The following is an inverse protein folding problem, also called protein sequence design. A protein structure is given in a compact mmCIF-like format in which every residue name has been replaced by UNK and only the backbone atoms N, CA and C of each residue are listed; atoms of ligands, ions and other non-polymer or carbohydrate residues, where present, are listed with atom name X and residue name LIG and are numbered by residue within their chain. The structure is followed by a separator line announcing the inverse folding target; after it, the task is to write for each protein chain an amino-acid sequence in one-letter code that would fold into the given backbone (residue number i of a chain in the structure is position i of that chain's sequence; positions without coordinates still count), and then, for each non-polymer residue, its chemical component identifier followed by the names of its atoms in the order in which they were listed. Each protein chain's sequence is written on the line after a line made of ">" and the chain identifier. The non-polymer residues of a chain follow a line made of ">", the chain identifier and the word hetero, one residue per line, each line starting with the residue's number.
data_IF_723934234545
#
_entry.id   IF_723934234545
#
_cell.length_a   1.000
_cell.length_b   1.000
_cell.length_c   1.000
_cell.angle_alpha   90.00
_cell.angle_beta   90.00
_cell.angle_gamma   90.00
#
_symmetry.space_group_name_H-M   'P 1'
#
loop_
_entity.id
_entity.type
_entity.pdbx_description
1 polymer ?
#
# COMPACT_ATOMS: atom_id res chain seq x y z
N UNK A 1 -44.11 -0.87 -8.27
CA UNK A 1 -43.03 -1.98 -7.70
C UNK A 1 -41.66 -0.48 -6.22
N UNK A 2 -41.77 -0.50 -5.58
CA UNK A 2 -40.56 0.49 -4.82
C UNK A 2 -39.32 -0.06 -5.35
N UNK A 3 -38.77 0.90 -5.45
CA UNK A 3 -37.01 0.66 -5.92
C UNK A 3 -36.67 -0.23 -4.39
N UNK A 4 -35.97 -0.87 -4.92
CA UNK A 4 -35.58 -2.24 -3.52
C UNK A 4 -34.15 -1.23 -2.41
N UNK A 5 -33.76 -0.39 -3.50
CA UNK A 5 -32.71 0.54 -2.81
C UNK A 5 -33.27 1.28 -2.12
N UNK A 6 -34.58 2.07 -1.87
CA UNK A 6 -35.11 3.45 -1.76
C UNK A 6 -36.30 3.30 -1.41
N UNK A 7 -36.44 3.72 -0.07
CA UNK A 7 -37.82 3.47 0.01
C UNK A 7 -38.92 4.59 -0.09
N UNK A 8 -40.56 4.66 -0.12
CA UNK A 8 -41.27 5.42 -0.36
C UNK A 8 -41.15 6.53 -0.61
N UNK A 9 -40.45 7.13 0.52
CA UNK A 9 -39.92 8.98 0.73
C UNK A 9 -38.85 9.01 -0.13
N UNK A 10 -38.10 7.75 -0.66
CA UNK A 10 -36.70 8.73 -1.70
C UNK A 10 -35.68 7.97 -0.44
N UNK A 11 -35.55 7.90 0.61
CA UNK A 11 -34.38 7.53 1.90
C UNK A 11 -34.06 6.14 1.45
N UNK A 12 -32.23 6.16 1.23
CA UNK A 12 -31.90 4.98 1.27
C UNK A 12 -32.58 4.02 2.02
N UNK A 13 -32.61 2.08 1.74
CA UNK A 13 -32.74 1.52 2.65
C UNK A 13 -31.51 1.15 3.76
N UNK A 14 -31.15 0.08 4.74
CA UNK A 14 -30.21 0.26 5.42
C UNK A 14 -29.81 -0.84 4.11
N UNK A 15 -30.32 -1.65 3.67
CA UNK A 15 -29.27 -2.51 2.81
C UNK A 15 -29.09 -2.16 1.94
N UNK A 16 -29.12 -1.32 1.14
CA UNK A 16 -28.71 -0.16 -0.01
C UNK A 16 -27.46 0.25 0.64
N UNK A 17 -27.65 0.78 1.93
CA UNK A 17 -26.29 0.96 2.25
C UNK A 17 -25.50 0.14 2.87
N UNK A 18 -25.62 -0.76 3.34
CA UNK A 18 -24.60 -2.04 3.78
C UNK A 18 -23.83 -2.72 2.16
N UNK A 19 -24.61 -2.74 1.39
CA UNK A 19 -23.93 -3.65 0.42
C UNK A 19 -23.31 -2.75 -0.72
N UNK A 20 -23.15 -1.22 -0.80
CA UNK A 20 -22.42 -0.05 -0.92
C UNK A 20 -21.50 -0.17 -0.20
N UNK A 21 -21.42 0.28 1.06
CA UNK A 21 -20.29 0.24 1.53
C UNK A 21 -19.47 -1.34 1.70
N UNK A 22 -20.07 -2.24 1.47
CA UNK A 22 -19.33 -3.83 1.37
C UNK A 22 -18.57 -4.10 -0.04
N UNK A 23 -19.10 -3.89 -0.92
CA UNK A 23 -19.12 -3.30 -2.58
C UNK A 23 -17.23 -2.25 -2.70
N UNK A 24 -17.75 -1.35 -1.91
CA UNK A 24 -16.36 -0.37 -1.91
C UNK A 24 -15.37 -0.65 -1.31
N UNK A 25 -15.42 -1.58 0.13
CA UNK A 25 -14.73 -2.06 1.15
C UNK A 25 -13.70 -2.98 -0.03
N UNK A 26 -14.44 -4.07 -0.53
CA UNK A 26 -13.79 -5.06 -1.47
C UNK A 26 -13.00 -4.25 -2.51
N UNK A 27 -13.72 -3.60 -3.30
CA UNK A 27 -12.72 -2.51 -4.20
C UNK A 27 -11.47 -2.62 -4.04
N UNK A 28 -11.77 -1.22 -2.72
CA UNK A 28 -10.17 -0.93 -2.35
C UNK A 28 -9.33 -1.54 -1.72
N UNK A 29 -9.74 -2.91 -1.24
CA UNK A 29 -8.73 -3.75 -1.21
C UNK A 29 -8.08 -4.36 -2.28
N UNK A 30 -8.78 -4.99 -3.26
CA UNK A 30 -8.42 -5.27 -4.38
C UNK A 30 -7.42 -4.26 -5.26
N UNK A 31 -8.03 -2.94 -5.08
CA UNK A 31 -7.24 -1.83 -5.81
C UNK A 31 -5.38 -1.47 -4.96
N UNK A 32 -5.66 -1.80 -4.07
CA UNK A 32 -4.54 -1.38 -2.91
C UNK A 32 -3.23 -2.45 -3.69
N UNK A 33 -3.80 -3.76 -3.36
CA UNK A 33 -3.12 -4.68 -4.31
C UNK A 33 -2.39 -4.83 -5.46
N UNK A 34 -3.68 -4.18 -6.73
CA UNK A 34 -3.46 -3.71 -7.98
C UNK A 34 -2.49 -3.23 -8.15
N UNK A 35 -2.36 -1.65 -7.29
CA UNK A 35 -1.64 -0.35 -7.60
C UNK A 35 -0.26 -0.82 -6.99
N UNK A 36 -0.05 -1.86 -5.79
CA UNK A 36 1.21 -2.31 -5.34
C UNK A 36 1.59 -3.28 -6.54
N UNK A 37 1.63 -4.13 -7.28
CA UNK A 37 1.51 -5.03 -8.54
C UNK A 37 1.90 -3.79 -9.70
N UNK A 38 1.28 -2.51 -9.55
CA UNK A 38 1.51 -1.83 -11.09
C UNK A 38 3.00 -1.47 -11.32
N UNK A 39 3.49 -1.00 -12.49
CA UNK A 39 4.41 -0.69 -13.15
C UNK A 39 5.52 0.60 -12.22
N UNK A 40 4.26 1.19 -12.03
CA UNK A 40 4.78 2.64 -10.78
C UNK A 40 4.89 2.01 -9.30
N UNK A 41 4.28 1.16 -8.99
CA UNK A 41 4.51 0.19 -7.50
C UNK A 41 5.43 -0.44 -7.26
N UNK A 42 5.91 -1.02 -8.69
CA UNK A 42 7.35 -1.79 -8.50
C UNK A 42 8.57 -1.17 -8.90
N UNK A 43 8.15 0.22 -9.40
CA UNK A 43 9.10 1.26 -9.27
C UNK A 43 9.69 1.89 -8.26
N UNK A 44 8.87 1.97 -7.44
CA UNK A 44 9.12 2.33 -6.23
C UNK A 44 9.60 1.59 -5.36
N UNK A 45 9.19 0.28 -5.15
CA UNK A 45 9.67 -0.60 -3.79
C UNK A 45 11.13 -0.65 -4.79
N UNK A 46 11.21 -0.72 -6.00
CA UNK A 46 12.88 -0.89 -6.28
C UNK A 46 13.98 0.21 -5.86
N UNK A 47 13.41 1.32 -6.09
CA UNK A 47 13.83 2.34 -5.50
C UNK A 47 14.08 2.38 -3.83
N UNK A 48 13.11 2.06 -3.48
CA UNK A 48 13.20 1.77 -1.40
C UNK A 48 14.69 0.89 -1.43
N UNK A 49 14.58 -0.13 -2.42
CA UNK A 49 15.50 -1.31 -2.06
C UNK A 49 16.92 -0.90 -2.61
N UNK A 50 17.29 -0.26 -3.57
CA UNK A 50 18.52 0.35 -3.80
C UNK A 50 18.95 1.40 -2.74
N UNK A 51 18.14 2.28 -1.75
CA UNK A 51 18.55 3.06 -1.29
C UNK A 51 18.62 2.20 -0.21
N UNK A 52 18.53 1.18 0.86
CA UNK A 52 18.46 0.16 1.63
C UNK A 52 20.05 -0.30 1.49
N UNK A 53 19.98 -0.84 0.29
CA UNK A 53 21.22 -1.43 -0.02
C UNK A 53 21.99 -0.64 0.02
N UNK A 54 22.06 0.75 -0.86
CA UNK A 54 23.34 1.53 -0.62
C UNK A 54 23.74 2.32 0.98
N UNK A 55 22.57 2.56 1.47
CA UNK A 55 22.40 2.32 3.44
C UNK A 55 23.93 1.35 3.88
N UNK A 56 23.11 -0.05 3.38
CA UNK A 56 23.89 -0.96 4.01
C UNK A 56 25.50 -1.12 3.81
N UNK A 57 25.63 -0.85 2.86
CA UNK A 57 26.73 -0.97 1.87
C UNK A 57 27.98 0.19 2.77
N UNK A 58 27.16 1.49 2.38
CA UNK A 58 27.76 2.66 2.95
C UNK A 58 28.37 2.17 4.82
N UNK A 59 27.35 1.59 5.47
CA UNK A 59 27.90 0.76 7.12
C UNK A 59 28.65 0.08 7.37
N UNK A 60 28.84 -0.71 6.10
CA UNK A 60 29.85 -1.73 5.83
C UNK A 60 30.80 -0.89 5.92
N UNK A 61 31.56 0.11 4.83
CA UNK A 61 32.54 0.72 4.71
C UNK A 61 32.97 1.66 5.83
N UNK A 62 32.00 2.19 6.56
CA UNK A 62 31.99 2.68 8.05
C UNK A 62 32.67 1.82 8.74
N UNK A 63 32.22 0.44 9.15
CA UNK A 63 32.62 -0.52 10.06
C UNK A 63 34.08 -0.58 9.59
N UNK A 64 34.15 -1.14 8.42
CA UNK A 64 35.71 -1.90 8.24
C UNK A 64 37.22 -0.27 8.32
N UNK A 65 36.35 0.60 8.26
CA UNK A 65 37.30 1.59 7.98
C UNK A 65 37.87 1.79 9.79
N UNK A 66 36.64 2.13 10.61
CA UNK A 66 36.66 1.73 11.65
C UNK A 66 37.89 0.84 12.81
N UNK A 67 37.39 -0.55 12.16
CA UNK A 67 37.97 -1.62 12.55
C UNK A 67 39.66 -2.19 11.98
N UNK A 68 39.94 -1.15 10.72
CA UNK A 68 41.14 -0.48 10.26
C UNK A 68 41.71 0.28 10.93
N UNK A 69 41.56 0.92 11.55
CA UNK A 69 42.02 2.45 12.22
C UNK A 69 42.46 2.12 13.59
N UNK A 70 41.51 1.12 14.44
CA UNK A 70 41.83 0.23 15.27
C UNK A 70 43.26 -0.57 15.37
N UNK A 71 43.43 -0.96 14.46
CA UNK A 71 44.88 -2.28 14.02
C UNK A 71 45.69 -1.41 13.66
N UNK A 72 45.97 -0.55 13.97
CA UNK A 72 47.15 0.24 13.13
C UNK A 72 47.54 1.38 14.84
#
# INVERSE_FOLDING_TARGET
>A
MPDPDYDDSGTPTFESVREKIETRYQTSAGAAELDAESAEGRSVDEQYREREQAAAERLAEIRASMRKDTRR
#
